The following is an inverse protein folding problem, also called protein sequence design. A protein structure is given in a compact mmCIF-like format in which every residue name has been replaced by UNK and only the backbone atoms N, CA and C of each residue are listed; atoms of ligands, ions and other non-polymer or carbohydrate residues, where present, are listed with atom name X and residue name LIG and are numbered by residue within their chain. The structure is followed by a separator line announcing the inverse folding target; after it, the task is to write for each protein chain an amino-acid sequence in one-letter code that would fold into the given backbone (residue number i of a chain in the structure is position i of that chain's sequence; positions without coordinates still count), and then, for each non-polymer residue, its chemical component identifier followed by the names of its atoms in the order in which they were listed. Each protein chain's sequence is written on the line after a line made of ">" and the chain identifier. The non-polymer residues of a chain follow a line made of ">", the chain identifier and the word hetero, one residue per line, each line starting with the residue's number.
data_IF_726059293706
#
_entry.id   IF_726059293706
#
_cell.length_a   1.000
_cell.length_b   1.000
_cell.length_c   1.000
_cell.angle_alpha   90.00
_cell.angle_beta   90.00
_cell.angle_gamma   90.00
#
_symmetry.space_group_name_H-M   'P 1'
#
loop_
_entity.id
_entity.type
_entity.pdbx_description
1 polymer ?
#
# COMPACT_ATOMS: atom_id res chain seq x y z
N UNK A 1 13.56 -10.62 30.63
CA UNK A 1 12.15 -9.26 29.59
C UNK A 1 11.58 -10.46 29.05
N UNK A 2 10.26 -10.76 29.01
CA UNK A 2 9.46 -11.79 28.40
C UNK A 2 9.15 -11.31 27.05
N UNK A 3 9.78 -11.94 26.02
CA UNK A 3 9.49 -11.42 24.61
C UNK A 3 8.23 -12.11 24.98
N UNK A 4 6.82 -10.60 24.60
CA UNK A 4 5.58 -10.67 24.03
C UNK A 4 5.79 -10.60 22.73
N UNK A 5 5.41 -11.76 22.28
CA UNK A 5 5.12 -12.22 20.45
C UNK A 5 3.44 -11.31 20.63
N UNK A 6 3.23 -10.19 19.96
CA UNK A 6 2.29 -9.55 19.80
C UNK A 6 1.28 -10.47 18.79
N UNK A 7 2.16 -11.02 17.72
CA UNK A 7 1.46 -11.83 17.21
C UNK A 7 1.48 -13.20 17.40
N UNK A 8 0.87 -13.51 16.93
CA UNK A 8 1.25 -15.59 16.87
C UNK A 8 1.51 -15.80 16.10
N UNK A 9 1.96 -17.34 15.30
CA UNK A 9 2.32 -17.70 14.22
C UNK A 9 1.80 -17.35 13.16
N UNK A 10 2.11 -17.04 12.31
CA UNK A 10 1.48 -16.74 11.08
C UNK A 10 0.33 -15.80 10.70
N UNK A 11 -0.04 -15.27 12.17
CA UNK A 11 -1.06 -14.26 12.19
C UNK A 11 -0.70 -13.03 11.48
N UNK A 12 -1.54 -11.99 10.83
CA UNK A 12 -0.93 -10.77 10.18
C UNK A 12 -2.09 -9.60 10.11
N UNK A 13 -1.43 -8.82 11.28
CA UNK A 13 -2.15 -7.17 11.25
C UNK A 13 -2.63 -6.14 9.72
N UNK A 14 -4.14 -6.67 9.75
CA UNK A 14 -4.40 -5.61 8.28
C UNK A 14 -4.24 -4.05 9.11
N UNK A 15 -3.72 -3.21 7.85
CA UNK A 15 -3.54 -1.65 8.55
C UNK A 15 -4.26 -1.50 7.28
N UNK A 16 -5.30 -0.37 7.30
CA UNK A 16 -6.11 0.44 6.67
C UNK A 16 -5.15 1.88 6.85
N UNK A 17 -4.59 2.30 5.49
CA UNK A 17 -4.06 3.60 5.80
C UNK A 17 -5.01 4.71 4.67
N UNK A 18 -5.19 5.78 5.64
CA UNK A 18 -5.85 6.84 4.63
C UNK A 18 -5.08 7.96 4.36
N UNK A 19 -4.66 8.59 3.06
CA UNK A 19 -4.28 9.61 2.61
C UNK A 19 -4.69 10.30 1.45
N UNK A 20 -4.85 11.18 1.45
CA UNK A 20 -5.25 12.05 0.11
C UNK A 20 -6.79 11.74 -0.76
N UNK A 21 -7.52 11.24 0.03
CA UNK A 21 -8.80 10.36 -0.74
C UNK A 21 -8.46 9.16 -0.77
N UNK A 22 -7.18 8.55 -0.46
CA UNK A 22 -6.89 7.14 -1.13
C UNK A 22 -6.98 5.76 0.33
N UNK A 23 -6.99 4.69 -0.09
CA UNK A 23 -7.45 4.02 1.03
C UNK A 23 -5.75 2.82 0.50
N UNK A 24 -4.70 2.52 1.20
CA UNK A 24 -3.95 1.87 1.00
C UNK A 24 -3.92 0.55 2.01
N UNK A 25 -4.02 -0.55 1.82
CA UNK A 25 -4.31 -2.08 2.46
C UNK A 25 -2.72 -2.46 2.31
N UNK A 26 -2.18 -2.52 3.36
CA UNK A 26 -0.87 -3.43 3.89
C UNK A 26 -1.04 -4.49 5.26
N UNK A 27 -0.58 -5.67 5.40
CA UNK A 27 -0.25 -6.45 6.15
C UNK A 27 1.31 -6.34 7.23
N UNK A 28 1.02 -6.66 8.44
CA UNK A 28 2.03 -6.84 8.89
C UNK A 28 1.94 -8.12 9.73
N UNK A 29 3.20 -8.78 9.35
CA UNK A 29 3.38 -10.02 9.94
C UNK A 29 3.96 -9.83 11.36
N UNK A 30 4.78 -8.82 11.61
CA UNK A 30 5.85 -8.79 12.64
C UNK A 30 5.58 -7.42 13.37
N UNK A 31 6.41 -7.43 14.54
CA UNK A 31 6.52 -6.19 15.35
C UNK A 31 7.30 -5.34 14.24
N UNK A 32 7.04 -4.32 14.40
CA UNK A 32 7.47 -2.44 13.80
C UNK A 32 8.16 -1.52 14.62
N UNK A 33 9.34 -1.10 14.52
CA UNK A 33 9.80 0.29 14.98
C UNK A 33 9.01 1.34 14.48
N UNK A 34 8.40 2.27 14.82
CA UNK A 34 8.23 3.89 15.15
C UNK A 34 8.68 4.09 13.86
N UNK A 35 10.28 4.15 13.65
CA UNK A 35 11.00 4.60 12.55
C UNK A 35 10.95 3.70 11.41
N UNK A 36 10.61 2.51 11.28
CA UNK A 36 10.27 1.67 10.18
C UNK A 36 8.86 1.73 9.59
N UNK A 37 8.15 1.56 10.60
CA UNK A 37 6.37 2.29 10.75
C UNK A 37 6.66 3.60 9.54
N UNK A 38 7.13 4.69 10.12
CA UNK A 38 7.08 5.91 9.07
C UNK A 38 7.83 6.04 8.12
N UNK A 39 9.26 4.93 7.94
CA UNK A 39 9.68 4.84 6.78
C UNK A 39 8.81 3.81 5.64
N UNK A 40 8.03 2.98 6.39
CA UNK A 40 6.92 2.38 5.32
C UNK A 40 5.98 3.49 4.77
N UNK A 41 5.41 4.04 5.87
CA UNK A 41 3.85 4.80 5.68
C UNK A 41 4.82 5.54 4.34
N UNK A 42 6.00 6.22 4.54
CA UNK A 42 6.43 7.38 3.09
C UNK A 42 6.63 6.60 1.87
N UNK A 43 7.23 5.30 2.02
CA UNK A 43 7.76 4.05 0.88
C UNK A 43 6.09 3.84 0.02
N UNK A 44 5.08 3.79 1.29
CA UNK A 44 3.60 3.54 0.48
C UNK A 44 2.80 4.60 0.05
N UNK A 45 3.39 5.80 0.57
CA UNK A 45 2.32 6.91 -0.13
C UNK A 45 3.40 7.86 -0.99
N UNK A 46 4.39 7.61 -1.27
CA UNK A 46 5.78 8.18 -2.39
C UNK A 46 5.93 9.54 -1.81
N UNK A 47 6.46 9.46 -0.69
CA UNK A 47 6.59 10.95 0.26
C UNK A 47 8.04 11.13 0.33
N UNK A 48 8.69 11.90 0.43
CA UNK A 48 9.75 12.24 0.68
C UNK A 48 10.55 11.73 2.06
N UNK A 49 11.78 11.56 2.13
CA UNK A 49 12.09 11.00 3.18
C UNK A 49 12.33 12.21 4.30
N UNK A 50 12.52 13.10 4.14
CA UNK A 50 12.28 14.41 4.68
C UNK A 50 10.81 14.92 4.85
N UNK A 51 9.40 14.33 4.22
CA UNK A 51 8.53 15.12 4.24
C UNK A 51 7.80 14.90 5.88
N UNK A 52 7.34 15.98 6.52
CA UNK A 52 6.97 16.49 7.65
C UNK A 52 5.10 15.33 7.53
N UNK A 53 4.91 14.38 8.41
CA UNK A 53 3.57 13.73 7.90
C UNK A 53 3.48 13.33 9.79
N UNK A 54 2.13 13.78 10.14
CA UNK A 54 1.28 13.03 11.44
C UNK A 54 0.74 12.29 10.85
N UNK A 55 0.35 11.24 11.85
CA UNK A 55 -0.54 10.04 11.76
C UNK A 55 -1.38 10.02 12.64
N UNK A 56 -2.68 9.95 12.42
CA UNK A 56 -3.41 9.70 13.52
C UNK A 56 -4.50 7.67 13.19
N UNK A 57 -4.50 7.37 14.41
CA UNK A 57 -5.08 6.09 14.25
C UNK A 57 -6.38 6.19 14.82
N UNK A 58 -7.42 5.44 14.42
CA UNK A 58 -8.57 5.26 14.63
C UNK A 58 -9.16 4.42 15.84
N UNK A 59 -9.67 4.75 16.94
CA UNK A 59 -9.51 3.61 17.85
C UNK A 59 -11.22 3.32 17.57
N UNK A 60 -11.40 2.50 18.72
CA UNK A 60 -13.02 1.68 18.34
C UNK A 60 -14.26 2.84 18.93
N UNK A 61 -13.67 4.13 19.56
CA UNK A 61 -14.72 4.76 19.67
C UNK A 61 -14.67 5.81 18.44
N UNK A 62 -14.36 5.67 17.31
CA UNK A 62 -13.97 6.91 16.06
C UNK A 62 -13.20 8.12 16.68
N UNK A 63 -12.43 7.97 17.39
CA UNK A 63 -11.50 8.95 17.81
C UNK A 63 -10.63 9.05 17.31
N UNK A 64 -9.95 10.29 16.71
CA UNK A 64 -8.28 10.17 16.00
C UNK A 64 -7.68 10.28 17.33
N UNK A 65 -6.61 9.47 17.26
CA UNK A 65 -5.60 9.75 18.35
C UNK A 65 -4.01 9.79 17.73
N UNK A 66 -3.36 10.96 17.59
CA UNK A 66 -1.98 10.75 17.00
C UNK A 66 -0.76 9.78 17.76
N UNK A 67 -0.26 9.62 16.55
CA UNK A 67 1.04 7.83 16.79
C UNK A 67 2.17 9.02 16.52
N UNK A 68 3.03 9.16 17.33
CA UNK A 68 4.21 10.20 17.35
C UNK A 68 5.55 9.66 17.97
N UNK A 69 5.05 8.22 18.63
CA UNK A 69 5.86 7.69 19.59
C UNK A 69 6.28 6.16 19.35
N UNK A 70 6.94 5.53 19.57
CA UNK A 70 7.05 3.90 20.04
C UNK A 70 5.46 3.38 20.95
N UNK A 71 5.68 4.11 22.27
CA UNK A 71 4.38 3.55 23.01
C UNK A 71 3.07 3.67 22.35
N UNK A 72 3.00 4.66 21.86
CA UNK A 72 1.60 5.34 20.94
C UNK A 72 1.26 4.18 20.09
N UNK A 73 2.56 3.91 19.06
CA UNK A 73 2.24 2.38 18.16
C UNK A 73 1.77 1.32 18.56
N UNK A 74 2.33 1.07 19.51
CA UNK A 74 2.28 -0.26 20.60
C UNK A 74 1.10 -0.53 21.30
N UNK A 75 0.92 0.72 21.86
CA UNK A 75 -0.57 0.52 22.33
C UNK A 75 -1.81 0.63 21.28
N UNK A 76 -1.67 1.19 20.40
CA UNK A 76 -2.46 1.15 19.21
C UNK A 76 -2.78 -0.05 18.32
N UNK A 77 -1.68 -1.04 18.12
CA UNK A 77 -1.33 -2.24 17.64
C UNK A 77 -1.97 -3.16 18.67
N UNK A 78 -2.04 -3.23 20.13
CA UNK A 78 -2.27 -4.13 21.02
C UNK A 78 -3.70 -3.69 21.24
N UNK A 79 -4.73 -2.28 21.17
CA UNK A 79 -5.47 -2.17 21.43
C UNK A 79 -6.91 -2.87 20.35
N UNK A 80 -5.68 -2.56 18.76
CA UNK A 80 -6.60 -2.87 17.60
C UNK A 80 -7.05 -4.91 17.48
N UNK A 81 -5.88 -5.32 18.07
CA UNK A 81 -5.96 -6.86 18.11
C UNK A 81 -6.84 -7.13 19.28
N UNK A 82 -7.51 -6.73 20.36
CA UNK A 82 -8.13 -7.36 20.82
C UNK A 82 -9.54 -7.79 20.49
N UNK A 83 -9.80 -6.72 19.54
CA UNK A 83 -11.21 -6.99 18.86
C UNK A 83 -11.12 -8.36 17.53
N UNK A 84 -12.40 -9.25 17.34
CA UNK A 84 -12.60 -10.16 16.51
C UNK A 84 -12.53 -9.22 15.02
N UNK A 85 -11.79 -9.23 14.48
CA UNK A 85 -11.12 -8.93 13.17
C UNK A 85 -10.57 -7.41 13.05
N UNK A 86 -9.24 -7.44 13.59
CA UNK A 86 -8.64 -6.44 14.37
C UNK A 86 -8.23 -5.54 12.98
N UNK A 87 -8.42 -4.70 12.70
CA UNK A 87 -7.68 -3.71 11.57
C UNK A 87 -7.64 -2.51 12.13
N UNK A 88 -5.82 -1.78 11.69
CA UNK A 88 -5.77 -0.89 12.61
C UNK A 88 -5.71 0.50 11.10
N UNK A 89 -6.80 1.24 11.55
CA UNK A 89 -7.21 2.31 10.63
C UNK A 89 -6.26 3.87 10.72
N UNK A 90 -5.44 3.89 10.25
CA UNK A 90 -4.22 5.04 10.00
C UNK A 90 -4.91 6.24 8.97
N UNK A 91 -4.94 7.18 9.64
CA UNK A 91 -4.70 8.22 8.53
C UNK A 91 -3.67 9.20 8.94
N UNK A 92 -3.07 9.86 7.83
CA UNK A 92 -1.80 10.08 7.67
C UNK A 92 -2.17 11.81 6.56
N UNK A 93 -1.49 12.68 7.61
CA UNK A 93 -1.78 14.06 7.19
C UNK A 93 -0.41 14.67 6.49
N UNK A 94 -0.01 15.80 6.06
CA UNK A 94 0.91 16.66 5.21
C UNK A 94 1.33 17.63 6.38
N UNK A 95 2.49 17.47 7.28
CA UNK A 95 2.86 18.54 8.19
C UNK A 95 1.83 18.13 9.23
N UNK A 96 2.19 18.85 10.28
CA UNK A 96 1.71 19.02 11.73
C UNK A 96 0.32 19.73 11.89
N UNK A 97 -0.40 19.83 13.05
CA UNK A 97 -1.01 20.85 13.32
C UNK A 97 -0.77 22.08 13.61
N UNK A 98 -0.70 23.32 13.75
CA UNK A 98 -0.21 24.53 13.67
C UNK A 98 -0.24 25.02 15.29
N UNK A 99 -0.85 24.44 16.32
CA UNK A 99 -0.85 24.69 17.50
C UNK A 99 -1.61 22.98 18.33
N UNK A 100 -1.00 22.48 19.26
CA UNK A 100 -1.58 20.82 19.96
C UNK A 100 -3.15 21.38 19.97
N UNK A 101 -4.13 20.40 19.60
CA UNK A 101 -5.51 19.98 19.54
C UNK A 101 -6.14 20.83 18.94
N UNK A 102 -5.05 21.43 17.86
CA UNK A 102 -5.68 22.14 16.16
C UNK A 102 -6.07 20.76 15.34
N UNK A 103 -6.71 20.82 14.19
CA UNK A 103 -6.84 20.06 13.00
C UNK A 103 -5.26 20.03 11.85
N UNK A 104 -5.16 18.72 11.93
CA UNK A 104 -3.97 18.81 10.87
C UNK A 104 -4.05 19.36 9.52
N UNK A 105 -3.65 19.87 8.81
CA UNK A 105 -3.98 20.53 7.20
C UNK A 105 -4.37 19.75 6.45
N UNK A 106 -5.67 19.31 5.87
CA UNK A 106 -6.65 18.78 5.37
C UNK A 106 -6.98 18.06 5.89
N UNK A 107 -7.19 18.03 7.63
CA UNK A 107 -8.20 17.26 8.08
C UNK A 107 -9.27 18.02 8.36
N UNK A 108 -10.27 17.11 8.28
CA UNK A 108 -11.90 17.66 8.18
C UNK A 108 -12.78 16.77 9.29
N UNK A 109 -13.45 17.16 9.51
CA UNK A 109 -14.96 16.36 10.78
C UNK A 109 -15.59 15.33 9.98
N UNK A 110 -15.19 15.45 8.52
CA UNK A 110 -16.02 14.33 7.43
C UNK A 110 -14.80 13.08 6.81
N UNK A 111 -13.92 13.29 7.03
CA UNK A 111 -12.96 12.60 7.10
C UNK A 111 -12.79 11.22 7.99
N UNK A 112 -13.78 10.84 8.92
CA UNK A 112 -13.50 9.86 9.59
C UNK A 112 -14.66 9.53 9.58
N UNK A 113 -15.93 9.77 8.64
CA UNK A 113 -17.41 9.40 8.85
C UNK A 113 -17.91 9.42 7.63
N UNK A 114 -18.79 8.55 6.74
CA UNK A 114 -19.74 8.45 5.94
C UNK A 114 -19.10 8.60 4.18
N UNK A 115 -19.02 7.10 3.85
CA UNK A 115 -19.26 6.78 2.10
C UNK A 115 -18.64 5.36 1.65
N UNK A 116 -18.32 4.31 2.62
CA UNK A 116 -18.08 3.21 1.70
C UNK A 116 -18.09 2.45 0.43
N UNK A 117 -18.98 3.16 -0.45
CA UNK A 117 -19.10 2.62 -1.26
C UNK A 117 -18.19 3.25 -2.59
N UNK A 118 -17.73 4.14 -1.87
CA UNK A 118 -17.24 5.25 -3.20
C UNK A 118 -15.89 4.90 -3.58
N UNK A 119 -15.33 4.27 -2.22
CA UNK A 119 -13.45 3.96 -2.38
C UNK A 119 -13.08 2.67 -3.05
N UNK A 120 -13.86 1.64 -3.21
CA UNK A 120 -13.02 0.43 -4.21
C UNK A 120 -12.85 0.69 -5.23
N UNK A 121 -12.93 1.40 -5.92
CA UNK A 121 -11.69 1.88 -7.10
C UNK A 121 -10.27 2.46 -6.51
N UNK A 122 -10.71 3.26 -5.40
CA UNK A 122 -9.15 3.88 -4.93
C UNK A 122 -8.38 3.00 -3.93
N UNK A 123 -9.01 1.77 -3.92
CA UNK A 123 -8.15 0.58 -2.80
C UNK A 123 -6.74 0.04 -3.79
N UNK A 124 -5.67 0.43 -3.02
CA UNK A 124 -4.29 0.50 -3.32
C UNK A 124 -3.59 -0.51 -2.42
N UNK A 125 -3.01 -1.86 -2.85
CA UNK A 125 -2.13 -3.12 -2.20
C UNK A 125 -0.99 -2.78 -2.07
N UNK A 126 -0.27 -2.62 -1.00
CA UNK A 126 1.20 -2.47 -1.23
C UNK A 126 1.88 -4.09 -0.66
N UNK A 127 2.74 -4.49 -1.45
CA UNK A 127 3.49 -6.13 -1.24
C UNK A 127 4.33 -6.05 -2.15
N UNK A 128 5.40 -6.02 -1.00
CA UNK A 128 6.85 -6.49 -1.83
C UNK A 128 7.51 -5.06 -2.73
N UNK A 129 6.99 -3.61 -2.37
CA UNK A 129 7.09 -2.21 -3.10
C UNK A 129 6.54 -2.35 -4.38
N UNK A 130 5.67 -3.14 -4.77
CA UNK A 130 4.24 -2.92 -5.27
C UNK A 130 3.21 -2.01 -5.06
N UNK A 131 2.31 -1.35 -5.68
CA UNK A 131 1.36 -0.98 -5.55
C UNK A 131 0.40 -1.47 -6.66
N UNK A 132 -0.44 -2.23 -6.52
CA UNK A 132 -1.56 -3.12 -6.56
C UNK A 132 -2.89 -2.11 -6.74
N UNK A 133 -3.52 -1.86 -7.74
CA UNK A 133 -4.67 -1.92 -7.82
C UNK A 133 -5.80 -3.02 -8.02
N UNK A 134 -6.84 -3.14 -7.64
CA UNK A 134 -7.81 -3.70 -8.37
C UNK A 134 -8.33 -3.30 -9.68
N UNK A 135 -8.13 -4.53 -10.54
CA UNK A 135 -8.47 -3.72 -12.04
C UNK A 135 -9.52 -5.04 -12.84
N UNK A 136 -10.48 -4.84 -13.74
CA UNK A 136 -10.77 -5.63 -14.66
C UNK A 136 -9.68 -6.20 -15.55
N UNK A 137 -8.80 -7.44 -15.72
CA UNK A 137 -8.34 -7.56 -16.66
C UNK A 137 -8.18 -8.20 -17.81
N UNK A 138 -7.87 -8.30 -19.26
CA UNK A 138 -8.26 -9.12 -20.12
C UNK A 138 -8.32 -10.52 -20.11
N UNK A 139 -8.77 -10.89 -21.19
CA UNK A 139 -9.45 -12.23 -20.94
C UNK A 139 -8.13 -13.12 -21.04
N UNK A 140 -7.08 -12.45 -21.51
CA UNK A 140 -5.62 -12.99 -21.94
C UNK A 140 -4.84 -12.54 -20.73
N UNK A 141 -4.80 -11.97 -19.80
CA UNK A 141 -3.44 -11.92 -18.81
C UNK A 141 -3.27 -13.34 -17.91
N UNK A 142 -2.13 -13.12 -18.09
CA UNK A 142 -1.37 -14.35 -17.35
C UNK A 142 -0.97 -13.89 -15.90
N UNK A 143 -1.26 -14.57 -14.47
CA UNK A 143 -0.95 -13.81 -13.21
C UNK A 143 0.53 -14.31 -13.29
N UNK A 144 1.60 -13.18 -13.00
CA UNK A 144 3.03 -13.63 -12.78
C UNK A 144 3.73 -14.42 -11.47
N UNK A 145 2.95 -14.81 -10.80
CA UNK A 145 2.96 -15.88 -9.57
C UNK A 145 2.37 -17.32 -10.12
N UNK A 146 1.71 -17.34 -10.32
CA UNK A 146 1.15 -18.62 -10.50
C UNK A 146 1.01 -19.59 -12.24
N UNK A 147 1.44 -18.61 -12.86
CA UNK A 147 1.65 -18.97 -14.32
C UNK A 147 -0.02 -18.99 -15.14
N UNK A 148 -0.83 -18.86 -14.38
CA UNK A 148 -2.43 -19.44 -15.05
C UNK A 148 -3.09 -17.94 -15.35
N UNK A 149 -3.95 -18.21 -16.38
CA UNK A 149 -4.41 -16.93 -16.47
C UNK A 149 -5.76 -16.73 -15.59
N UNK A 150 -6.41 -15.36 -15.74
CA UNK A 150 -7.18 -14.38 -14.88
C UNK A 150 -7.95 -14.09 -15.27
N UNK A 151 -9.08 -15.29 -14.82
CA UNK A 151 -10.32 -15.24 -15.79
C UNK A 151 -11.36 -14.77 -14.22
N UNK A 152 -12.50 -14.08 -14.62
CA UNK A 152 -13.75 -13.89 -13.74
C UNK A 152 -14.20 -12.78 -14.19
N UNK A 153 -15.68 -12.61 -13.41
CA UNK A 153 -16.56 -11.23 -13.66
C UNK A 153 -16.15 -10.22 -12.57
N UNK A 154 -16.07 -9.14 -12.93
CA UNK A 154 -15.03 -8.12 -12.32
C UNK A 154 -13.80 -7.65 -11.95
N UNK A 155 -13.42 -7.47 -10.76
CA UNK A 155 -12.14 -6.75 -10.70
C UNK A 155 -11.52 -8.51 -10.23
N UNK A 156 -11.47 -9.54 -11.24
CA UNK A 156 -10.67 -10.65 -11.18
C UNK A 156 -9.28 -11.04 -11.05
N UNK A 157 -8.45 -9.74 -10.80
CA UNK A 157 -7.48 -9.37 -10.13
C UNK A 157 -6.84 -7.86 -10.03
N UNK A 158 -5.39 -7.81 -9.82
CA UNK A 158 -4.62 -6.77 -9.19
C UNK A 158 -3.21 -6.89 -10.31
N UNK A 159 -3.07 -5.35 -10.79
CA UNK A 159 -2.20 -4.27 -11.59
C UNK A 159 -1.34 -3.79 -10.88
N UNK A 160 -0.09 -3.60 -11.07
CA UNK A 160 0.53 -3.00 -10.19
C UNK A 160 0.67 -1.51 -11.25
N UNK A 161 0.50 -0.19 -10.59
CA UNK A 161 0.50 0.70 -11.07
C UNK A 161 2.44 0.96 -11.76
N UNK A 162 3.08 0.34 -11.03
CA UNK A 162 4.41 0.75 -11.30
C UNK A 162 5.06 0.16 -12.73
N UNK A 163 5.07 -1.11 -12.00
CA UNK A 163 6.55 -1.83 -12.99
C UNK A 163 4.86 -2.43 -14.11
N UNK A 164 3.62 -2.53 -13.80
CA UNK A 164 2.36 -3.21 -14.08
C UNK A 164 1.96 -4.80 -14.72
N UNK A 165 3.59 -5.28 -13.68
CA UNK A 165 2.75 -6.80 -13.01
C UNK A 165 1.33 -6.94 -12.55
N UNK A 166 0.55 -8.40 -12.91
CA UNK A 166 -0.59 -8.26 -13.04
C UNK A 166 -0.69 -9.99 -12.46
N UNK A 167 -1.67 -9.80 -11.37
CA UNK A 167 -1.25 -11.17 -10.35
C UNK A 167 -2.75 -11.58 -9.95
N UNK A 168 -3.05 -12.93 -9.63
CA UNK A 168 -4.69 -13.19 -9.08
C UNK A 168 -5.17 -12.25 -7.99
N UNK A 169 -6.52 -12.12 -7.56
CA UNK A 169 -6.71 -11.75 -6.26
C UNK A 169 -6.18 -12.58 -4.92
N UNK A 170 -6.10 -13.90 -5.00
CA UNK A 170 -5.30 -14.55 -4.56
C UNK A 170 -3.68 -14.46 -3.95
N UNK A 171 -3.27 -14.82 -5.26
CA UNK A 171 -1.37 -14.46 -5.50
C UNK A 171 -1.32 -13.23 -4.78
N UNK A 172 -1.87 -12.13 -5.10
CA UNK A 172 -1.26 -10.80 -4.76
C UNK A 172 -0.72 -10.89 -3.53
N UNK A 173 -0.75 -11.35 -2.14
CA UNK A 173 -0.30 -11.10 -0.90
C UNK A 173 0.60 -12.19 -0.58
N UNK A 174 1.21 -12.79 -2.03
CA UNK A 174 2.39 -13.88 -2.02
C UNK A 174 3.87 -13.20 -2.65
N UNK A 175 3.38 -12.45 -3.49
CA UNK A 175 4.64 -11.61 -4.06
C UNK A 175 5.79 -11.21 -3.54
N UNK A 176 6.63 -11.95 -3.69
CA UNK A 176 8.15 -11.83 -2.84
C UNK A 176 8.96 -11.27 -3.54
N UNK A 177 9.09 -11.30 -4.91
CA UNK A 177 9.92 -10.44 -5.66
C UNK A 177 9.97 -8.61 -5.43
N UNK A 178 10.86 -8.01 -5.44
CA UNK A 178 10.76 -6.43 -5.04
C UNK A 178 10.36 -6.23 -6.76
N UNK A 179 9.63 -4.77 -6.50
CA UNK A 179 9.46 -4.01 -7.67
C UNK A 179 10.03 -3.66 -8.54
N UNK A 180 10.49 -3.80 -9.81
CA UNK A 180 12.03 -3.35 -11.00
C UNK A 180 11.80 -1.92 -11.28
N UNK A 181 10.72 -1.39 -11.07
CA UNK A 181 11.23 -0.15 -11.23
C UNK A 181 11.35 1.21 -10.16
N UNK A 182 11.82 0.36 -9.21
CA UNK A 182 12.53 1.00 -7.82
C UNK A 182 13.29 0.32 -7.48
N UNK A 183 14.69 1.07 -8.36
CA UNK A 183 15.84 1.12 -7.76
C UNK A 183 15.86 2.15 -6.52
N UNK A 184 16.40 1.60 -5.88
CA UNK A 184 16.70 3.22 -4.90
C UNK A 184 18.20 3.40 -5.25
N UNK A 185 17.93 4.42 -6.27
CA UNK A 185 19.07 5.09 -6.96
C UNK A 185 19.20 6.19 -5.13
N UNK A 186 20.50 5.05 -4.42
CA UNK A 186 21.42 6.23 -3.73
C UNK A 186 22.01 6.76 -5.17
N UNK A 187 22.43 8.21 -5.03
CA UNK A 187 23.77 8.33 -6.02
C UNK A 187 23.30 9.53 -6.80
N UNK A 188 23.61 10.85 -6.40
CA UNK A 188 24.42 12.22 -7.01
C UNK A 188 23.48 13.23 -7.82
N UNK A 189 23.86 14.26 -7.57
CA UNK A 189 23.36 15.66 -8.38
C UNK A 189 24.30 15.02 -9.73
N UNK A 190 23.19 16.03 -10.27
CA UNK A 190 23.11 16.99 -11.18
C UNK A 190 23.04 16.76 -12.80
N UNK A 191 21.71 18.11 -12.99
CA UNK A 191 21.57 18.73 -14.25
C UNK A 191 21.20 18.31 -15.64
N UNK A 192 19.86 18.76 -16.08
CA UNK A 192 19.89 19.45 -17.26
C UNK A 192 19.23 18.25 -18.69
N UNK A 193 17.93 18.84 -18.90
CA UNK A 193 17.91 18.32 -20.01
C UNK A 193 16.71 17.61 -20.73
N UNK A 194 16.02 17.82 -21.44
CA UNK A 194 14.59 16.83 -21.74
C UNK A 194 15.53 15.98 -23.29
N UNK A 195 13.92 15.22 -23.05
CA UNK A 195 13.73 13.99 -24.40
C UNK A 195 12.72 13.04 -24.26
N UNK A 196 12.02 13.53 -24.51
CA UNK A 196 10.92 12.15 -25.13
C UNK A 196 11.13 11.24 -26.17
N UNK A 197 11.39 9.95 -25.98
CA UNK A 197 11.71 8.75 -26.53
C UNK A 197 10.94 7.82 -26.67
N UNK A 198 10.07 7.18 -27.26
CA UNK A 198 9.38 6.19 -27.54
C UNK A 198 10.24 4.54 -27.33
N UNK A 199 9.39 4.38 -26.55
CA UNK A 199 10.27 2.83 -26.93
C UNK A 199 9.29 1.52 -27.66
N UNK A 200 9.60 1.71 -28.68
CA UNK A 200 9.33 0.81 -30.23
C UNK A 200 9.15 -0.63 -29.32
N UNK A 201 8.25 -1.12 -29.65
CA UNK A 201 7.69 -2.68 -29.81
C UNK A 201 8.47 -3.65 -30.62
N UNK A 202 8.95 -4.24 -30.50
CA UNK A 202 9.61 -5.57 -31.50
C UNK A 202 8.39 -6.08 -32.43
N UNK A 203 8.12 -6.03 -33.66
CA UNK A 203 7.25 -6.74 -34.05
C UNK A 203 7.66 -8.39 -34.42
N UNK A 204 6.17 -9.26 -33.88
CA UNK A 204 6.03 -10.54 -34.22
C UNK A 204 6.81 -10.85 -35.23
N UNK A 205 7.69 -12.07 -35.80
CA UNK A 205 7.19 -12.84 -36.90
C UNK A 205 7.04 -14.14 -36.58
N UNK A 206 5.55 -14.29 -37.77
CA UNK A 206 5.14 -15.69 -37.55
C UNK A 206 5.93 -16.95 -38.46
N UNK A 207 5.71 -17.34 -37.97
CA UNK A 207 5.50 -18.94 -39.35
C UNK A 207 6.29 -20.20 -38.30
N UNK A 208 4.98 -21.44 -38.92
CA UNK A 208 4.61 -21.94 -40.43
C UNK A 208 3.60 -22.60 -39.67
N UNK A 209 2.22 -22.60 -40.49
CA UNK A 209 1.09 -23.72 -40.62
C UNK A 209 1.84 -24.98 -41.32
N UNK A 210 1.51 -25.86 -41.31
CA UNK A 210 0.26 -27.01 -41.75
C UNK A 210 0.31 -28.17 -41.59
N UNK A 211 -1.10 -28.39 -41.61
CA UNK A 211 -1.71 -29.87 -41.63
C UNK A 211 -0.40 -31.16 -41.61
N UNK A 212 -0.87 -32.67 -41.04
CA UNK A 212 -0.37 -33.63 -40.93
C UNK A 212 -0.85 -34.69 -39.91
#
# INVERSE_FOLDING_TARGET
>A
MANFSIFNEGETLKIKIYFERQVFIVYLSEVITIDLFYAKLREILRLDTNQIITVKWIDNEDDPCTISSQIELFEAIKLTLEFRDAELKVHVFLGQPTTPGAPCPGEDKTVYRRGARRWVHKKKYFISGHCFQPKRLNKRTICALCEDTIWGLGHAGFRCMDCGMCVHKKCHKYVAEKCCSRTFVVGEENNGGGGVSQHKVPSLKSATSIRG
#
